data_IF_201146560459
#
_entry.id   IF_201146560459
#
_cell.length_a   1.000
_cell.length_b   1.000
_cell.length_c   1.000
_cell.angle_alpha   90.00
_cell.angle_beta   90.00
_cell.angle_gamma   90.00
#
_symmetry.space_group_name_H-M   'P 1'
#
loop_
_entity.id
_entity.type
_entity.pdbx_description
1 polymer ?
#
# COMPACT_ATOMS: atom_id res chain seq x y z
N UNK A 1 15.31 32.25 25.27
CA UNK A 1 13.53 31.91 25.00
C UNK A 1 13.40 31.87 23.79
N UNK A 2 13.60 33.66 22.60
CA UNK A 2 13.33 33.33 21.33
C UNK A 2 13.99 32.53 20.53
N UNK A 3 15.65 32.07 20.58
CA UNK A 3 15.87 31.14 19.86
C UNK A 3 15.31 29.41 20.36
N UNK A 4 14.18 29.58 21.50
CA UNK A 4 13.97 28.14 21.46
C UNK A 4 12.60 28.40 21.13
N UNK A 5 12.57 29.39 20.92
CA UNK A 5 11.03 29.59 19.58
C UNK A 5 10.91 29.47 18.48
N UNK A 6 12.21 29.42 17.60
CA UNK A 6 12.55 29.96 16.56
C UNK A 6 13.25 28.15 16.12
N UNK A 7 14.13 27.75 17.36
CA UNK A 7 14.63 26.62 16.75
C UNK A 7 13.37 25.12 16.66
N UNK A 8 12.43 25.44 18.00
CA UNK A 8 10.99 24.73 17.12
C UNK A 8 10.23 24.82 16.34
N UNK A 9 10.18 26.07 15.60
CA UNK A 9 9.27 26.43 14.61
C UNK A 9 10.54 26.09 13.48
N UNK A 10 11.93 25.88 13.32
CA UNK A 10 11.95 25.28 12.11
C UNK A 10 12.17 23.99 12.17
N UNK A 11 11.61 23.13 13.18
CA UNK A 11 11.44 21.53 13.19
C UNK A 11 10.10 21.65 12.61
N UNK A 12 9.14 22.36 13.04
CA UNK A 12 7.86 22.09 12.19
C UNK A 12 7.77 22.77 10.82
N UNK A 13 8.48 23.76 10.57
CA UNK A 13 8.79 23.59 8.94
C UNK A 13 9.61 23.51 8.04
N UNK A 14 10.38 22.02 8.77
CA UNK A 14 11.08 21.45 7.79
C UNK A 14 10.46 20.36 6.91
N UNK A 15 10.69 20.96 5.79
CA UNK A 15 10.50 20.31 3.98
C UNK A 15 11.16 18.98 4.25
N UNK A 16 10.65 18.33 3.59
CA UNK A 16 11.78 16.82 3.22
C UNK A 16 12.59 17.17 2.38
N UNK A 17 13.81 16.52 2.13
CA UNK A 17 14.88 17.17 1.04
C UNK A 17 14.28 16.34 -0.12
N UNK A 18 14.63 16.73 -1.38
CA UNK A 18 14.66 16.50 -2.63
C UNK A 18 15.10 15.08 -2.42
N UNK A 19 15.28 14.34 -2.61
CA UNK A 19 15.86 12.76 -1.95
C UNK A 19 15.11 12.32 -1.71
N UNK A 20 14.27 12.98 -0.33
CA UNK A 20 13.02 12.34 0.25
C UNK A 20 11.45 12.27 -0.47
N UNK A 21 11.76 13.32 -1.15
CA UNK A 21 10.48 13.72 -2.15
C UNK A 21 10.60 12.49 -3.42
N UNK A 22 11.96 12.28 -4.19
CA UNK A 22 12.01 11.31 -4.69
C UNK A 22 11.42 9.96 -4.58
N UNK A 23 12.13 9.50 -3.05
CA UNK A 23 12.21 8.32 -2.80
C UNK A 23 10.88 8.06 -2.51
N UNK A 24 9.71 8.90 -2.16
CA UNK A 24 8.25 8.81 -1.54
C UNK A 24 7.33 8.59 -3.13
N UNK A 25 8.13 9.49 -4.00
CA UNK A 25 7.44 9.46 -4.96
C UNK A 25 7.46 8.24 -6.14
N UNK A 26 8.22 7.05 -5.28
CA UNK A 26 8.76 6.10 -6.27
C UNK A 26 7.23 4.68 -6.74
N UNK A 27 7.19 4.17 -7.74
CA UNK A 27 6.26 3.11 -7.88
C UNK A 27 6.42 2.46 -7.01
N UNK A 28 5.44 1.63 -6.47
CA UNK A 28 5.55 0.57 -5.25
C UNK A 28 6.22 -0.86 -5.91
N UNK A 29 6.92 -1.59 -5.72
CA UNK A 29 7.11 -2.76 -6.23
C UNK A 29 6.88 -4.05 -5.62
N UNK A 30 6.51 -5.22 -6.32
CA UNK A 30 5.68 -6.50 -6.26
C UNK A 30 5.87 -6.50 -4.84
N UNK A 31 7.33 -6.60 -4.30
CA UNK A 31 8.12 -7.62 -3.18
C UNK A 31 7.70 -6.35 -1.73
N UNK A 32 7.36 -5.24 -1.85
CA UNK A 32 7.11 -4.30 -0.78
C UNK A 32 5.86 -4.09 -0.58
N UNK A 33 4.74 -4.89 -1.95
CA UNK A 33 3.62 -4.99 -1.47
C UNK A 33 3.55 -6.33 -0.89
N UNK A 34 3.86 -7.17 -1.28
CA UNK A 34 3.99 -8.91 -0.60
C UNK A 34 4.41 -9.06 0.68
N UNK A 35 5.63 -8.11 0.98
CA UNK A 35 5.90 -7.88 2.26
C UNK A 35 5.39 -7.10 3.41
N UNK A 36 4.47 -6.29 3.08
CA UNK A 36 3.38 -5.59 3.54
C UNK A 36 2.15 -6.14 4.29
N UNK A 37 1.78 -7.18 3.35
CA UNK A 37 0.97 -7.64 3.20
C UNK A 37 1.16 -9.20 4.39
N UNK A 38 2.16 -9.92 4.29
CA UNK A 38 2.85 -10.68 5.17
C UNK A 38 2.77 -9.91 6.79
N UNK A 39 3.48 -9.00 6.76
CA UNK A 39 3.43 -8.16 8.12
C UNK A 39 1.91 -7.95 8.71
N UNK A 40 0.80 -7.42 8.04
CA UNK A 40 -0.41 -7.46 8.25
C UNK A 40 -1.01 -8.11 9.41
N UNK A 41 -1.55 -7.47 10.84
CA UNK A 41 -1.69 -8.15 11.53
C UNK A 41 -3.02 -9.35 11.69
N UNK A 42 -3.25 -10.54 12.07
CA UNK A 42 -4.41 -11.08 12.02
C UNK A 42 -5.60 -10.73 13.43
N UNK A 43 -7.02 -11.32 12.48
CA UNK A 43 -7.61 -11.22 14.15
C UNK A 43 -7.78 -9.72 14.35
N UNK A 44 -7.55 -8.75 13.49
CA UNK A 44 -8.20 -7.47 13.71
C UNK A 44 -9.27 -7.23 13.45
N UNK A 45 -10.24 -5.93 14.02
CA UNK A 45 -11.29 -5.62 13.72
C UNK A 45 -10.87 -5.04 12.16
N UNK A 46 -11.82 -5.67 11.33
CA UNK A 46 -11.90 -5.08 9.92
C UNK A 46 -12.06 -3.73 9.95
N UNK A 47 -11.52 -2.86 8.80
CA UNK A 47 -11.84 -1.64 8.78
C UNK A 47 -13.13 -1.05 8.28
N UNK A 48 -13.10 0.30 7.92
CA UNK A 48 -14.71 0.59 7.68
C UNK A 48 -15.22 -0.08 6.05
N UNK A 49 -14.37 -0.76 5.37
CA UNK A 49 -15.10 -1.62 4.28
C UNK A 49 -15.48 -3.07 4.77
N UNK A 50 -15.30 -3.19 6.26
CA UNK A 50 -15.73 -4.53 6.44
C UNK A 50 -14.96 -6.03 6.35
N UNK A 51 -13.94 -5.58 5.77
CA UNK A 51 -12.78 -6.49 5.39
C UNK A 51 -11.84 -7.23 6.06
N UNK A 52 -11.74 -8.31 6.10
CA UNK A 52 -10.56 -8.51 6.92
C UNK A 52 -9.66 -8.51 6.22
N UNK A 53 -8.26 -8.93 7.18
CA UNK A 53 -6.83 -8.55 6.78
C UNK A 53 -6.21 -9.59 6.19
N UNK A 54 -7.16 -11.07 6.70
CA UNK A 54 -7.28 -12.21 6.10
C UNK A 54 -7.55 -12.68 4.86
N UNK A 55 -8.53 -12.12 4.16
CA UNK A 55 -8.88 -12.20 2.96
C UNK A 55 -7.51 -11.83 2.02
N UNK A 56 -7.08 -10.93 1.80
CA UNK A 56 -5.97 -10.63 1.31
C UNK A 56 -4.83 -11.69 1.18
N UNK A 57 -3.98 -11.44 2.12
CA UNK A 57 -3.62 -13.00 2.36
C UNK A 57 -4.44 -14.45 1.59
N UNK A 58 -5.40 -14.60 1.71
CA UNK A 58 -5.82 -16.01 1.46
C UNK A 58 -5.78 -16.02 -0.28
N UNK A 59 -6.23 -14.24 -0.84
CA UNK A 59 -6.08 -14.43 -2.02
C UNK A 59 -4.85 -14.28 -2.82
N UNK A 60 -3.98 -14.44 -1.92
CA UNK A 60 -1.97 -14.32 -2.26
C UNK A 60 -2.04 -15.67 -2.10
N UNK A 61 -2.42 -16.47 -1.16
CA UNK A 61 -1.98 -17.93 -1.10
C UNK A 61 -2.39 -18.77 -2.19
N UNK A 62 -3.83 -18.25 -2.02
CA UNK A 62 -4.63 -19.36 -3.67
C UNK A 62 -4.06 -19.09 -4.91
N UNK A 63 -3.13 -17.84 -5.24
CA UNK A 63 -2.86 -17.90 -6.26
C UNK A 63 -1.64 -18.00 -6.61
N UNK A 64 -1.04 -18.09 -5.58
CA UNK A 64 0.65 -18.92 -5.43
C UNK A 64 0.60 -20.45 -5.37
N UNK A 65 -0.27 -21.19 -4.57
CA UNK A 65 -0.90 -22.23 -4.93
C UNK A 65 -1.28 -22.79 -6.33
N UNK A 66 -2.02 -21.95 -6.74
CA UNK A 66 -2.79 -22.32 -8.29
C UNK A 66 -1.69 -21.87 -9.46
N UNK A 67 -0.55 -21.68 -8.74
CA UNK A 67 0.53 -21.11 -9.90
C UNK A 67 1.99 -22.40 -9.78
N UNK A 68 1.39 -22.99 -8.64
CA UNK A 68 2.74 -24.30 -8.82
C UNK A 68 2.01 -25.54 -9.28
N UNK A 69 0.72 -26.03 -10.11
CA UNK A 69 -0.01 -26.25 -10.40
C UNK A 69 -0.05 -26.47 -12.21
N UNK A 70 1.06 -27.23 -12.65
CA UNK A 70 1.22 -27.22 -14.28
C UNK A 70 0.32 -27.05 -14.92
N UNK A 71 -0.90 -27.71 -14.59
CA UNK A 71 -2.16 -28.32 -15.39
C UNK A 71 -3.40 -27.20 -14.70
N UNK A 72 -3.08 -26.36 -14.23
CA UNK A 72 -4.19 -25.08 -13.96
C UNK A 72 -4.60 -24.22 -14.59
N UNK A 73 -5.77 -24.10 -15.30
CA UNK A 73 -6.66 -23.08 -16.69
C UNK A 73 -5.91 -21.41 -16.09
N UNK A 74 -5.31 -21.26 -17.68
CA UNK A 74 -4.63 -19.84 -17.32
C UNK A 74 -5.26 -18.85 -16.76
N UNK A 75 -6.70 -18.77 -17.00
CA UNK A 75 -7.76 -18.19 -17.17
C UNK A 75 -8.33 -17.99 -15.67
N UNK A 76 -7.96 -18.61 -14.86
CA UNK A 76 -9.36 -19.12 -13.40
C UNK A 76 -8.23 -18.28 -12.59
N UNK A 77 -6.76 -17.71 -12.48
CA UNK A 77 -5.60 -16.91 -11.61
C UNK A 77 -5.82 -15.52 -11.49
N UNK A 78 -6.75 -15.50 -10.35
CA UNK A 78 -6.73 -14.45 -9.88
C UNK A 78 -5.46 -13.40 -8.84
N UNK A 79 -5.25 -12.55 -9.74
CA UNK A 79 -3.61 -12.04 -9.05
C UNK A 79 -3.68 -10.75 -7.96
N UNK A 80 -4.04 -11.29 -6.52
CA UNK A 80 -4.10 -9.67 -5.76
C UNK A 80 -3.16 -8.84 -5.75
N UNK A 81 -1.80 -9.04 -5.59
CA UNK A 81 -0.68 -8.47 -5.61
C UNK A 81 -0.89 -7.44 -6.66
N UNK A 82 -0.96 -7.82 -8.03
CA UNK A 82 -0.79 -6.96 -9.12
C UNK A 82 -1.82 -6.04 -9.13
N UNK A 83 -3.47 -6.20 -8.79
CA UNK A 83 -4.38 -5.78 -8.40
C UNK A 83 -4.02 -4.45 -7.79
N UNK A 84 -3.74 -5.32 -6.32
CA UNK A 84 -3.23 -4.08 -5.69
C UNK A 84 -1.86 -3.05 -5.95
N UNK A 85 -0.62 -3.71 -6.89
CA UNK A 85 -0.01 -2.81 -7.38
C UNK A 85 -0.25 -1.44 -8.07
N UNK A 86 -1.06 -2.08 -9.18
CA UNK A 86 -2.16 -0.97 -9.99
C UNK A 86 -2.81 -0.30 -9.38
N UNK A 87 -3.47 -0.38 -8.19
CA UNK A 87 -4.37 0.76 -7.50
C UNK A 87 -3.82 1.44 -6.90
N UNK A 88 -2.58 1.08 -6.12
CA UNK A 88 -1.64 2.19 -5.63
C UNK A 88 -1.01 2.98 -6.40
N UNK A 89 -0.35 2.47 -7.77
CA UNK A 89 0.45 3.39 -8.36
C UNK A 89 -0.49 4.40 -9.27
N UNK A 90 -1.94 3.70 -9.40
CA UNK A 90 -3.17 4.29 -10.15
C UNK A 90 -2.84 5.48 -9.20
N UNK A 91 -3.26 5.76 -8.12
CA UNK A 91 -3.19 6.68 -6.91
C UNK A 91 -2.22 7.20 -6.75
N UNK A 92 -0.68 6.88 -6.94
CA UNK A 92 0.06 7.86 -6.81
C UNK A 92 0.44 8.54 -8.48
N UNK A 93 0.20 8.25 -9.24
CA UNK A 93 0.28 9.19 -11.08
C UNK A 93 -0.73 9.52 -10.33
N UNK A 94 -2.05 9.69 -10.56
CA UNK A 94 -3.35 9.96 -11.01
C UNK A 94 -4.03 11.04 -9.64
N UNK A 95 -3.33 10.70 -8.60
CA UNK A 95 -4.18 11.52 -7.34
C UNK A 95 -5.39 10.33 -6.92
N UNK A 96 -6.09 10.90 -5.80
CA UNK A 96 -7.35 10.28 -5.65
C UNK A 96 -8.31 11.41 -6.17
N UNK A 97 -9.73 10.33 -6.73
CA UNK A 97 -10.75 11.12 -6.94
C UNK A 97 -11.03 12.01 -6.14
N UNK A 98 -11.30 13.67 -6.51
CA UNK A 98 -12.06 14.52 -5.57
C UNK A 98 -13.26 14.33 -5.18
N UNK A 99 -14.09 14.24 -3.58
CA UNK A 99 -14.94 13.48 -3.49
C UNK A 99 -14.91 12.06 -2.34
N UNK A 100 -14.25 11.82 -3.03
CA UNK A 100 -14.14 10.09 -2.67
C UNK A 100 -13.47 10.23 -0.77
N UNK A 101 -14.20 9.25 -0.29
CA UNK A 101 -14.62 9.28 0.91
C UNK A 101 -12.72 8.56 1.62
N UNK A 102 -11.60 8.53 0.95
CA UNK A 102 -10.14 7.48 0.69
C UNK A 102 -9.42 8.72 1.71
N UNK A 103 -9.34 9.98 1.63
CA UNK A 103 -8.99 10.86 2.41
C UNK A 103 -9.33 12.07 3.62
N UNK A 104 -10.73 11.74 4.23
CA UNK A 104 -11.20 12.08 5.07
C UNK A 104 -11.09 11.46 6.44
#
# INVERSE_FOLDING_TARGET
>A
REEAIQSTLEQIDKKLSEDQHEELARKLMYDEIEAALAKMPNRKAPGLDGIPTELWKVLHKHFTTQNKKPDAPQHSKFYVLALLQAAFNDVEENGVQPGANFAE
#
